data_IF_084131518779
#
_entry.id   IF_084131518779
#
_cell.length_a   1.000
_cell.length_b   1.000
_cell.length_c   1.000
_cell.angle_alpha   90.00
_cell.angle_beta   90.00
_cell.angle_gamma   90.00
#
_symmetry.space_group_name_H-M   'P 1'
#
loop_
_entity.id
_entity.type
_entity.pdbx_description
1 polymer ?
#
# COMPACT_ATOMS: atom_id res chain seq x y z
N UNK A 1 3.67 18.64 14.18
CA UNK A 1 3.98 17.40 13.50
C UNK A 1 3.44 16.66 12.69
N UNK A 2 3.43 16.37 11.22
CA UNK A 2 3.42 15.44 10.18
C UNK A 2 4.34 14.23 10.56
N UNK A 3 3.02 13.27 10.70
CA UNK A 3 3.66 11.94 10.61
C UNK A 3 5.00 11.16 9.87
N UNK A 4 4.35 11.39 8.57
CA UNK A 4 5.65 11.46 7.73
C UNK A 4 6.50 11.97 7.17
N UNK A 5 6.19 13.15 7.74
CA UNK A 5 7.29 14.65 7.49
C UNK A 5 7.13 15.04 6.03
N UNK A 6 8.26 15.88 5.74
CA UNK A 6 8.34 16.36 4.36
C UNK A 6 9.75 16.24 3.60
N UNK A 7 10.66 15.62 4.73
CA UNK A 7 11.74 15.68 4.12
C UNK A 7 12.01 13.77 3.73
N UNK A 8 11.91 13.77 2.57
CA UNK A 8 12.49 11.83 2.61
C UNK A 8 12.10 12.01 0.66
N UNK A 9 11.73 10.60 0.40
CA UNK A 9 11.46 10.20 -0.27
C UNK A 9 10.39 9.00 -1.21
N UNK A 10 9.08 9.62 -2.09
CA UNK A 10 8.97 8.44 -2.25
C UNK A 10 9.03 7.50 -3.66
N UNK A 11 9.33 6.54 -3.07
CA UNK A 11 9.56 4.97 -4.25
C UNK A 11 9.16 4.04 -4.69
N UNK A 12 8.75 3.94 -5.67
CA UNK A 12 7.42 2.99 -6.31
C UNK A 12 8.80 1.92 -6.96
N UNK A 13 8.54 0.68 -6.62
CA UNK A 13 9.02 -0.68 -7.03
C UNK A 13 7.89 -1.38 -7.42
N UNK A 14 8.23 -1.40 -9.43
CA UNK A 14 7.37 -2.54 -10.28
C UNK A 14 8.11 -4.04 -10.74
N UNK A 15 7.52 -4.80 -9.84
CA UNK A 15 7.93 -5.92 -10.55
C UNK A 15 7.15 -6.43 -11.41
N UNK A 16 7.44 -6.54 -12.46
CA UNK A 16 7.28 -7.14 -14.12
C UNK A 16 7.03 -8.24 -14.60
N UNK A 17 7.99 -9.19 -13.71
CA UNK A 17 8.33 -10.20 -13.74
C UNK A 17 9.53 -10.26 -15.34
N UNK A 18 10.62 -9.30 -15.32
CA UNK A 18 11.72 -9.20 -15.79
C UNK A 18 12.60 -9.50 -14.83
N UNK A 19 13.87 -10.00 -15.16
CA UNK A 19 14.97 -10.06 -14.35
C UNK A 19 15.12 -8.95 -13.24
N UNK A 20 15.26 -7.22 -13.67
CA UNK A 20 15.38 -6.95 -12.56
C UNK A 20 13.87 -5.56 -12.63
N UNK A 21 13.57 -5.33 -11.50
CA UNK A 21 12.51 -4.38 -10.62
C UNK A 21 12.62 -2.77 -11.34
N UNK A 22 11.56 -2.48 -11.92
CA UNK A 22 11.52 -0.88 -12.18
C UNK A 22 11.37 -0.22 -10.91
N UNK A 23 12.14 0.67 -10.94
CA UNK A 23 12.45 1.88 -9.69
C UNK A 23 12.06 3.11 -10.29
N UNK A 24 11.35 4.18 -9.41
CA UNK A 24 10.43 5.18 -9.58
C UNK A 24 10.68 5.64 -8.76
N UNK A 25 11.37 7.04 -8.28
CA UNK A 25 12.12 7.54 -6.95
C UNK A 25 11.62 9.44 -7.12
N UNK A 26 10.69 10.06 -6.58
CA UNK A 26 10.77 11.20 -5.81
C UNK A 26 10.95 11.67 -5.03
N UNK A 27 11.29 12.79 -4.52
CA UNK A 27 10.99 13.73 -2.90
C UNK A 27 9.54 13.84 -2.61
N UNK A 28 9.09 13.27 -1.48
CA UNK A 28 7.88 14.33 -0.92
C UNK A 28 7.66 15.64 -1.01
N UNK A 29 6.52 15.76 -1.31
CA UNK A 29 6.50 17.22 -1.84
C UNK A 29 5.43 18.22 -0.46
N UNK A 30 4.53 16.84 -0.18
CA UNK A 30 3.81 17.65 0.90
C UNK A 30 3.80 16.66 1.84
N UNK A 31 3.88 15.56 1.74
CA UNK A 31 3.88 14.38 3.24
C UNK A 31 2.65 14.13 3.20
N UNK A 32 1.12 14.40 2.63
CA UNK A 32 -0.17 14.20 2.80
C UNK A 32 -0.25 12.98 1.91
N UNK A 33 0.64 12.16 1.64
CA UNK A 33 0.60 11.03 0.15
C UNK A 33 -0.34 11.36 -1.34
N UNK A 34 -1.24 11.63 -1.20
CA UNK A 34 -1.93 11.92 -2.39
C UNK A 34 -1.66 13.28 -2.72
N UNK A 35 -0.73 14.35 -2.57
CA UNK A 35 0.01 15.18 -3.78
C UNK A 35 1.43 14.78 -3.77
N UNK A 36 1.93 14.00 -3.29
CA UNK A 36 3.03 13.27 -3.28
C UNK A 36 3.01 11.89 -4.49
N UNK A 37 2.22 11.21 -4.45
CA UNK A 37 1.61 9.98 -5.73
C UNK A 37 1.22 11.02 -6.96
N UNK A 38 0.55 12.41 -6.81
CA UNK A 38 0.21 13.39 -7.32
C UNK A 38 1.75 13.70 -8.55
N UNK A 39 2.45 13.90 -7.33
CA UNK A 39 3.61 14.39 -8.09
C UNK A 39 4.47 13.36 -8.76
N UNK A 40 4.23 12.16 -8.33
CA UNK A 40 5.46 10.51 -9.03
C UNK A 40 4.52 10.66 -10.22
N UNK A 41 3.48 10.23 -10.27
CA UNK A 41 2.64 9.97 -11.81
C UNK A 41 3.18 11.09 -12.60
N UNK A 42 3.08 12.48 -12.54
CA UNK A 42 3.37 13.58 -13.09
C UNK A 42 5.02 13.58 -13.26
N UNK A 43 5.89 13.64 -12.38
CA UNK A 43 7.56 13.39 -12.76
C UNK A 43 8.09 12.30 -13.30
N UNK A 44 7.81 10.94 -12.87
CA UNK A 44 8.40 9.90 -12.81
C UNK A 44 7.70 9.28 -14.10
N UNK A 45 6.25 8.89 -13.95
CA UNK A 45 5.68 8.56 -15.47
C UNK A 45 5.10 9.15 -16.69
N UNK A 46 5.84 10.61 -15.95
CA UNK A 46 5.20 11.66 -17.16
C UNK A 46 3.63 11.96 -17.56
N UNK A 47 2.84 11.22 -16.82
CA UNK A 47 1.14 11.05 -17.03
C UNK A 47 0.92 11.91 -16.08
N UNK A 48 0.40 13.42 -16.70
CA UNK A 48 -0.76 14.11 -15.58
C UNK A 48 -2.07 13.52 -15.04
N UNK A 49 -2.18 13.99 -13.51
CA UNK A 49 -2.80 13.18 -12.64
C UNK A 49 -2.94 13.69 -12.24
N UNK A 50 -3.88 13.25 -10.82
CA UNK A 50 -4.61 13.60 -9.79
C UNK A 50 -5.00 12.11 -9.29
N UNK A 51 -4.17 12.23 -8.02
CA UNK A 51 -4.90 11.26 -6.90
C UNK A 51 -5.56 12.13 -5.47
N UNK A 52 -6.65 11.29 -5.55
CA UNK A 52 -7.11 11.59 -3.84
C UNK A 52 -7.54 10.55 -3.41
N UNK A 53 -6.90 10.46 -1.85
CA UNK A 53 -7.04 9.10 -0.86
C UNK A 53 -7.26 10.57 0.14
N UNK A 54 -8.50 9.76 1.19
CA UNK A 54 -8.46 9.78 2.30
C UNK A 54 -8.92 8.47 3.26
N UNK A 55 -9.13 9.19 4.63
CA UNK A 55 -9.44 8.40 5.41
C UNK A 55 -9.75 9.25 6.73
N UNK A 56 -11.02 8.42 7.42
CA UNK A 56 -11.84 8.66 8.71
C UNK A 56 -11.44 7.72 9.23
N UNK A 57 -11.25 8.22 10.51
CA UNK A 57 -10.54 7.07 11.79
C UNK A 57 -11.81 7.80 13.39
N UNK A 58 -12.37 6.85 13.59
CA UNK A 58 -13.60 7.22 14.97
C UNK A 58 -12.50 7.36 15.82
N UNK A 59 -13.40 7.98 17.11
CA UNK A 59 -12.82 8.48 18.36
C UNK A 59 -12.01 6.87 19.26
N UNK A 60 -12.60 5.75 18.57
CA UNK A 60 -11.79 4.19 19.23
C UNK A 60 -10.98 3.59 18.67
N UNK A 61 -10.37 4.80 17.38
CA UNK A 61 -9.13 4.43 16.38
C UNK A 61 -9.62 3.19 15.50
N UNK A 62 -11.45 2.84 15.06
CA UNK A 62 -11.38 1.88 14.11
C UNK A 62 -11.78 3.17 13.40
N UNK A 63 -11.44 2.82 11.55
CA UNK A 63 -11.99 3.52 10.70
C UNK A 63 -13.07 3.64 9.85
N UNK A 64 -13.37 4.54 10.17
CA UNK A 64 -14.72 5.04 9.22
C UNK A 64 -15.44 4.76 8.26
N UNK A 65 -14.81 5.49 7.38
CA UNK A 65 -14.56 5.30 6.16
C UNK A 65 -12.83 5.59 5.59
N UNK A 66 -12.63 4.87 4.16
CA UNK A 66 -11.51 5.11 3.58
C UNK A 66 -11.85 4.74 1.91
N UNK A 67 -11.02 5.48 1.36
CA UNK A 67 -11.16 5.27 -0.09
C UNK A 67 -10.09 6.25 -0.68
N UNK A 68 -10.60 6.27 -2.25
CA UNK A 68 -9.47 7.19 -3.06
C UNK A 68 -9.97 7.21 -4.41
N UNK A 69 -9.65 8.05 -5.39
CA UNK A 69 -9.15 8.16 -6.83
C UNK A 69 -7.70 8.32 -7.11
N UNK A 70 -8.19 7.53 -8.56
CA UNK A 70 -6.40 8.19 -9.74
C UNK A 70 -7.16 8.43 -10.89
N UNK A 71 -7.00 10.06 -11.01
CA UNK A 71 -7.93 10.49 -12.36
C UNK A 71 -6.20 11.05 -13.56
N UNK A 72 -5.76 9.83 -14.63
CA UNK A 72 -4.93 10.55 -15.08
C UNK A 72 -5.68 10.96 -16.87
N UNK A 73 -4.66 12.09 -17.52
CA UNK A 73 -5.26 12.67 -18.70
C UNK A 73 -3.85 11.99 -19.58
N UNK A 74 -4.95 10.96 -20.92
CA UNK A 74 -4.30 10.36 -21.52
C UNK A 74 -3.67 11.83 -22.97
N UNK A 75 -3.18 11.26 -23.56
CA UNK A 75 -2.67 11.82 -24.66
C UNK A 75 -3.68 12.31 -25.77
N UNK A 76 -3.78 13.45 -26.24
CA UNK A 76 -4.74 13.97 -27.00
C UNK A 76 -6.07 14.08 -26.14
N UNK A 77 -6.45 14.34 -24.70
CA UNK A 77 -7.40 14.83 -24.02
C UNK A 77 -6.82 16.80 -24.18
N UNK A 78 -8.31 17.02 -24.72
CA UNK A 78 -8.66 19.05 -24.74
C UNK A 78 -8.53 19.72 -23.92
N UNK A 79 -7.75 20.61 -23.94
CA UNK A 79 -7.72 21.90 -22.75
C UNK A 79 -8.99 22.20 -22.33
N UNK A 80 -10.22 22.18 -22.71
CA UNK A 80 -11.34 22.21 -22.31
C UNK A 80 -11.89 21.48 -21.22
N UNK A 81 -11.57 20.18 -21.79
CA UNK A 81 -12.00 19.00 -21.06
C UNK A 81 -10.98 18.89 -19.27
N UNK A 82 -9.80 19.18 -19.85
CA UNK A 82 -8.88 19.44 -18.23
C UNK A 82 -9.23 20.45 -17.62
N UNK A 83 -9.32 21.52 -17.93
CA UNK A 83 -9.67 22.73 -17.37
C UNK A 83 -11.17 22.79 -16.33
N UNK A 84 -11.99 21.78 -17.02
CA UNK A 84 -13.26 21.34 -16.46
C UNK A 84 -12.75 20.18 -15.47
N UNK A 85 -12.33 19.32 -15.70
CA UNK A 85 -11.56 18.09 -14.29
C UNK A 85 -11.18 19.01 -13.46
N UNK A 86 -9.85 19.93 -14.03
CA UNK A 86 -9.09 20.97 -12.92
C UNK A 86 -10.39 21.65 -11.74
N UNK A 87 -11.62 22.34 -12.49
CA UNK A 87 -12.40 23.22 -11.48
C UNK A 87 -13.38 22.29 -10.95
N UNK A 88 -13.30 20.99 -11.41
CA UNK A 88 -14.24 20.33 -10.78
C UNK A 88 -13.48 19.70 -9.06
N UNK A 89 -11.48 19.18 -9.26
CA UNK A 89 -11.30 18.41 -8.53
C UNK A 89 -10.63 19.79 -7.29
N UNK A 90 -11.22 20.88 -7.28
CA UNK A 90 -10.45 22.53 -6.60
C UNK A 90 -11.62 22.21 -5.87
N UNK A 91 -13.39 22.01 -6.12
CA UNK A 91 -14.01 22.36 -5.66
C UNK A 91 -15.10 20.91 -4.71
N UNK A 92 -14.36 20.04 -5.37
CA UNK A 92 -14.92 18.73 -4.94
C UNK A 92 -14.91 18.29 -3.30
N UNK A 93 -15.94 17.78 -2.47
CA UNK A 93 -15.64 17.23 -0.99
C UNK A 93 -14.23 16.57 -1.34
N UNK A 94 -14.03 16.28 0.19
CA UNK A 94 -13.14 15.12 0.28
C UNK A 94 -13.65 13.53 0.26
N UNK A 95 -12.91 12.56 -0.48
CA UNK A 95 -13.61 11.33 -0.89
C UNK A 95 -13.47 10.75 0.62
N UNK A 96 -13.17 10.96 1.22
CA UNK A 96 -13.46 9.66 2.68
C UNK A 96 -14.75 10.48 3.22
N UNK A 97 -15.02 11.53 2.56
CA UNK A 97 -16.62 12.06 3.27
C UNK A 97 -17.66 11.70 2.25
N UNK A 98 -17.40 11.81 1.09
CA UNK A 98 -17.95 10.48 0.15
C UNK A 98 -18.25 9.22 0.21
N UNK A 99 -17.16 8.65 1.06
CA UNK A 99 -17.27 6.91 1.07
C UNK A 99 -18.40 7.19 2.25
N UNK A 100 -17.88 8.08 3.62
CA UNK A 100 -19.13 7.93 4.79
C UNK A 100 -20.21 8.14 4.27
N UNK A 101 -20.70 9.12 3.27
CA UNK A 101 -22.42 9.52 2.83
C UNK A 101 -22.47 7.95 2.15
N UNK A 102 -21.40 6.70 1.54
CA UNK A 102 -22.18 6.17 0.94
C UNK A 102 -21.63 5.90 -0.52
N UNK A 103 -21.11 6.77 -0.99
CA UNK A 103 -21.24 6.88 -2.64
C UNK A 103 -20.38 5.52 -2.67
N UNK A 104 -20.36 4.83 -4.12
CA UNK A 104 -19.81 4.14 -4.51
C UNK A 104 -18.56 4.44 -5.41
N UNK A 105 -17.43 3.77 -5.68
CA UNK A 105 -16.73 4.33 -6.86
C UNK A 105 -16.74 4.77 -8.06
N UNK A 106 -17.89 3.93 -8.36
CA UNK A 106 -18.24 4.55 -10.10
C UNK A 106 -19.64 5.89 -9.59
N UNK A 107 -20.09 5.93 -8.95
CA UNK A 107 -20.69 7.44 -8.26
C UNK A 107 -19.55 8.42 -8.22
N UNK A 108 -18.38 8.30 -7.15
CA UNK A 108 -17.40 9.16 -6.71
C UNK A 108 -16.82 9.58 -8.19
N UNK A 109 -16.32 8.94 -9.11
CA UNK A 109 -15.80 8.77 -10.57
C UNK A 109 -16.71 10.10 -11.31
N UNK A 110 -18.29 9.51 -10.94
CA UNK A 110 -19.22 10.16 -11.78
C UNK A 110 -19.33 12.01 -11.15
N UNK A 111 -19.42 11.93 -10.01
CA UNK A 111 -18.98 13.31 -9.36
C UNK A 111 -17.98 14.18 -9.62
N UNK A 112 -16.87 13.46 -9.98
CA UNK A 112 -15.56 14.13 -10.35
C UNK A 112 -15.68 14.76 -11.94
N UNK A 113 -16.20 13.72 -12.75
CA UNK A 113 -16.04 13.63 -14.55
C UNK A 113 -17.14 14.08 -14.93
N UNK A 114 -18.49 13.70 -14.01
CA UNK A 114 -20.20 14.23 -14.91
C UNK A 114 -20.46 13.40 -15.27
N UNK A 115 -22.59 13.06 -15.30
CA UNK A 115 -22.82 11.87 -15.94
C UNK A 115 -22.25 11.61 -17.08
N UNK A 116 -22.68 10.88 -17.93
CA UNK A 116 -22.22 9.57 -18.78
C UNK A 116 -21.13 9.98 -19.54
N UNK A 117 -19.69 10.58 -18.85
CA UNK A 117 -18.01 10.37 -18.75
C UNK A 117 -17.74 9.29 -18.28
N UNK A 118 -18.39 8.20 -17.66
CA UNK A 118 -17.97 6.92 -16.91
C UNK A 118 -18.42 5.86 -17.69
N UNK A 119 -17.08 5.07 -17.91
CA UNK A 119 -17.10 3.55 -18.73
C UNK A 119 -16.18 3.05 -17.83
N UNK A 120 -17.28 1.88 -17.13
CA UNK A 120 -16.87 0.49 -16.17
C UNK A 120 -15.83 -0.28 -17.23
N UNK A 121 -14.83 -0.75 -17.09
CA UNK A 121 -14.36 -1.55 -17.54
C UNK A 121 -14.21 -2.87 -16.64
N UNK A 122 -13.91 -2.52 -15.42
CA UNK A 122 -13.71 -4.02 -14.70
C UNK A 122 -14.02 -3.58 -13.18
N UNK A 123 -14.72 -4.49 -12.42
CA UNK A 123 -14.56 -4.12 -10.81
C UNK A 123 -13.67 -5.56 -10.53
N UNK A 124 -12.91 -5.52 -9.34
CA UNK A 124 -12.90 -6.27 -8.13
C UNK A 124 -12.21 -5.82 -7.18
N UNK A 125 -12.73 -7.35 -6.39
CA UNK A 125 -12.56 -6.84 -4.65
C UNK A 125 -11.43 -6.58 -4.04
N UNK A 126 -10.96 -6.13 -2.76
CA UNK A 126 -10.16 -5.45 -2.60
C UNK A 126 -10.25 -6.23 -1.03
N UNK A 127 -8.96 -6.79 -0.76
CA UNK A 127 -8.79 -6.96 0.97
C UNK A 127 -7.20 -6.67 1.30
N UNK A 128 -7.17 -6.91 2.33
CA UNK A 128 -5.87 -7.15 2.90
C UNK A 128 -5.35 -8.77 3.17
N UNK A 129 -4.37 -9.07 2.26
CA UNK A 129 -3.74 -10.47 2.23
C UNK A 129 -2.27 -10.53 1.81
N UNK A 130 -1.26 -10.76 3.31
CA UNK A 130 -0.38 -11.28 3.76
C UNK A 130 -0.02 -12.43 3.10
N UNK A 131 1.16 -12.99 1.98
CA UNK A 131 1.76 -13.93 2.20
C UNK A 131 2.71 -14.87 2.82
N UNK A 132 2.72 -14.69 4.49
CA UNK A 132 3.44 -14.94 5.12
C UNK A 132 3.06 -16.66 5.63
N UNK A 133 3.77 -17.38 6.60
CA UNK A 133 3.46 -18.33 6.68
C UNK A 133 4.21 -18.96 7.80
N UNK A 134 3.52 -19.89 8.43
CA UNK A 134 4.79 -20.75 9.65
C UNK A 134 6.30 -21.67 8.41
N UNK A 135 5.98 -21.86 7.47
CA UNK A 135 6.76 -22.42 6.30
C UNK A 135 7.94 -21.26 6.48
N UNK A 136 6.89 -20.13 5.66
CA UNK A 136 8.26 -19.05 5.44
C UNK A 136 8.75 -18.32 6.37
N UNK A 137 8.56 -18.15 7.81
CA UNK A 137 8.83 -18.21 9.42
C UNK A 137 9.62 -18.89 9.39
N UNK A 138 9.78 -19.98 9.19
CA UNK A 138 10.77 -21.01 9.22
C UNK A 138 12.03 -21.56 8.86
N UNK A 139 11.58 -21.06 7.27
CA UNK A 139 12.65 -21.09 6.64
C UNK A 139 14.23 -20.13 6.82
N UNK A 140 12.96 -18.67 7.21
CA UNK A 140 13.91 -17.79 7.89
C UNK A 140 14.92 -17.99 9.58
N UNK A 141 14.15 -18.86 10.01
CA UNK A 141 14.76 -19.27 11.33
C UNK A 141 16.30 -20.21 10.84
N UNK A 142 15.96 -21.18 10.02
CA UNK A 142 16.67 -21.87 9.43
C UNK A 142 18.09 -21.13 9.01
N UNK A 143 17.63 -19.91 8.36
CA UNK A 143 18.86 -19.35 7.72
C UNK A 143 19.68 -18.10 9.05
N UNK A 144 19.51 -18.48 9.57
CA UNK A 144 19.84 -17.86 10.72
C UNK A 144 21.76 -18.36 11.51
N UNK A 145 20.97 -19.76 11.09
CA UNK A 145 21.92 -21.02 11.71
C UNK A 145 22.26 -21.50 12.76
N UNK A 146 22.64 -23.20 12.65
CA UNK A 146 23.04 -23.86 13.65
C UNK A 146 22.59 -23.42 15.32
N UNK A 147 23.91 -22.69 15.28
CA UNK A 147 24.42 -22.09 16.73
C UNK A 147 23.48 -21.14 17.16
N UNK A 148 23.12 -20.59 16.43
CA UNK A 148 22.01 -19.43 17.15
C UNK A 148 20.42 -20.22 17.23
N UNK A 149 19.94 -20.59 16.56
CA UNK A 149 18.77 -22.11 17.08
C UNK A 149 19.07 -22.30 17.98
N UNK A 150 20.42 -23.01 18.05
CA UNK A 150 20.57 -23.73 19.75
C UNK A 150 20.93 -22.79 20.55
N UNK A 151 21.43 -21.86 20.54
CA UNK A 151 21.01 -20.75 21.64
C UNK A 151 19.59 -20.40 22.23
N UNK A 152 18.90 -20.03 21.12
CA UNK A 152 17.18 -20.00 21.53
C UNK A 152 17.05 -21.30 22.39
N UNK A 153 17.05 -22.02 21.71
CA UNK A 153 17.04 -23.40 22.62
C UNK A 153 17.40 -23.73 23.89
N UNK A 154 18.33 -23.24 24.27
CA UNK A 154 19.30 -23.76 25.35
C UNK A 154 18.68 -22.39 26.47
N UNK A 155 18.66 -21.27 25.54
CA UNK A 155 18.48 -19.99 26.71
C UNK A 155 16.86 -20.17 27.13
N UNK A 156 15.92 -19.78 25.81
CA UNK A 156 14.40 -19.90 26.06
C UNK A 156 13.74 -20.95 25.83
N UNK A 157 14.06 -22.03 24.97
CA UNK A 157 13.22 -23.09 24.96
C UNK A 157 12.21 -23.14 23.98
N UNK A 158 11.87 -21.90 23.88
CA UNK A 158 10.73 -21.42 22.27
C UNK A 158 11.44 -20.42 21.89
N UNK A 159 10.76 -20.35 20.50
CA UNK A 159 10.86 -18.90 19.79
C UNK A 159 9.37 -18.03 19.56
N UNK A 160 9.33 -16.70 19.57
CA UNK A 160 8.04 -16.00 19.12
C UNK A 160 8.86 -15.25 17.72
N UNK A 161 8.11 -15.42 16.48
CA UNK A 161 8.48 -14.93 15.40
C UNK A 161 7.35 -13.65 15.06
N UNK A 162 7.21 -12.76 14.42
CA UNK A 162 6.32 -11.83 14.27
C UNK A 162 6.65 -11.38 12.90
N UNK A 163 5.59 -11.18 11.79
CA UNK A 163 5.54 -11.07 10.56
C UNK A 163 5.28 -9.45 10.80
N UNK A 164 6.92 -8.76 10.20
CA UNK A 164 6.65 -7.16 10.17
C UNK A 164 5.27 -6.41 9.14
N UNK A 165 5.01 -7.57 8.38
CA UNK A 165 4.05 -6.73 7.10
C UNK A 165 2.55 -6.96 8.10
N UNK A 166 2.02 -7.81 8.77
CA UNK A 166 0.49 -8.48 9.04
C UNK A 166 0.52 -8.23 10.65
N UNK A 167 1.30 -8.33 11.59
CA UNK A 167 1.61 -8.52 12.64
C UNK A 167 1.55 -10.20 13.63
N UNK A 168 1.22 -10.64 12.32
CA UNK A 168 1.01 -12.45 13.14
C UNK A 168 2.04 -12.82 13.83
N UNK A 169 1.35 -13.52 14.60
CA UNK A 169 2.74 -14.01 15.34
C UNK A 169 2.84 -15.84 15.12
N UNK A 170 3.77 -16.01 15.35
CA UNK A 170 4.24 -17.68 14.47
C UNK A 170 4.75 -18.08 16.07
N UNK A 171 4.48 -19.29 16.48
CA UNK A 171 5.03 -19.35 17.81
C UNK A 171 5.91 -21.05 17.04
N UNK A 172 7.24 -20.98 18.06
CA UNK A 172 7.76 -22.76 17.89
C UNK A 172 8.22 -22.90 18.96
N UNK A 173 8.10 -24.05 19.59
CA UNK A 173 8.07 -24.81 20.75
C UNK A 173 9.74 -25.77 20.35
N UNK A 174 10.27 -26.34 21.42
CA UNK A 174 11.77 -26.79 21.47
C UNK A 174 11.62 -27.71 20.19
N UNK A 175 10.96 -28.89 20.41
CA UNK A 175 10.45 -29.28 19.40
C UNK A 175 10.71 -29.16 17.79
N UNK A 176 9.85 -27.92 17.69
CA UNK A 176 10.09 -27.67 16.03
C UNK A 176 11.74 -26.78 16.46
N UNK A 177 12.35 -26.06 16.66
CA UNK A 177 13.41 -25.42 16.85
C UNK A 177 14.61 -26.68 16.66
N UNK A 178 14.62 -28.12 17.22
CA UNK A 178 15.23 -29.53 17.43
C UNK A 178 15.04 -29.67 15.93
N UNK A 179 14.15 -29.57 15.32
CA UNK A 179 13.73 -29.99 14.11
C UNK A 179 13.79 -29.34 13.17
N UNK A 180 13.91 -27.96 13.02
CA UNK A 180 14.93 -26.42 12.29
C UNK A 180 16.37 -26.40 12.31
N UNK A 181 17.10 -26.85 13.62
CA UNK A 181 18.29 -26.94 13.78
C UNK A 181 19.34 -28.16 12.68
N UNK A 182 18.36 -29.32 12.60
CA UNK A 182 18.60 -30.36 11.89
C UNK A 182 18.45 -30.38 10.58
N UNK A 183 17.51 -29.13 10.03
CA UNK A 183 17.55 -28.98 8.34
C UNK A 183 18.73 -28.09 8.26
N UNK A 184 19.51 -27.21 9.43
CA UNK A 184 20.33 -26.23 8.59
C UNK A 184 21.36 -27.19 8.58
N UNK A 185 21.65 -28.41 8.56
CA UNK A 185 22.95 -29.17 7.75
C UNK A 185 22.91 -30.17 6.94
N UNK A 186 21.72 -29.84 6.16
CA UNK A 186 21.37 -30.34 4.47
C UNK A 186 21.63 -29.33 3.32
#
# INVERSE_FOLDING_TARGET
>A
RKAVGTEGLLTVVKDIGLRDNFSGQVPIVSGELGEDFTYYFATSEQVPSSVGVGVLVNPDNSILAAGGFIIQLLPGTSDETISKIESRLSTIEPVSKMIQRGLTPEEILTEILGEGNVNILEKMDVEFSCQCSRERIANALISLGKDEIRDIIETEGKAEAQCHFCNETYQFSKEDLEELEAETEK
#
